data_IF_904829632510
#
_entry.id   IF_904829632510
#
_cell.length_a   1.000
_cell.length_b   1.000
_cell.length_c   1.000
_cell.angle_alpha   90.00
_cell.angle_beta   90.00
_cell.angle_gamma   90.00
#
_symmetry.space_group_name_H-M   'P 1'
#
loop_
_entity.id
_entity.type
_entity.pdbx_description
1 polymer ?
#
# COMPACT_ATOMS: atom_id res chain seq x y z
N UNK A 1 13.81 12.64 10.77
CA UNK A 1 13.74 13.07 9.46
C UNK A 1 14.56 12.05 8.69
N UNK A 2 13.44 10.94 8.51
CA UNK A 2 13.80 9.74 7.69
C UNK A 2 13.33 10.33 6.04
N UNK A 3 13.70 9.34 5.43
CA UNK A 3 13.51 10.21 3.75
C UNK A 3 12.15 9.87 3.30
N UNK A 4 11.20 9.14 4.58
CA UNK A 4 9.25 9.38 4.14
C UNK A 4 9.62 10.98 4.96
N UNK A 5 9.88 11.34 5.89
CA UNK A 5 9.27 12.90 6.83
C UNK A 5 9.81 13.47 5.45
N UNK A 6 10.84 13.49 4.89
CA UNK A 6 11.22 14.59 3.22
C UNK A 6 10.37 14.29 2.14
N UNK A 7 9.84 13.33 1.80
CA UNK A 7 8.76 13.21 1.16
C UNK A 7 7.49 13.72 1.22
N UNK A 8 6.93 13.60 2.46
CA UNK A 8 5.54 14.09 2.83
C UNK A 8 5.74 15.59 2.67
N UNK A 9 6.06 16.47 3.26
CA UNK A 9 6.44 17.80 2.46
C UNK A 9 6.24 18.07 0.98
N UNK A 10 6.25 17.21 0.37
CA UNK A 10 6.16 17.73 -0.76
C UNK A 10 4.84 16.32 -1.29
N UNK A 11 4.05 16.18 -0.96
CA UNK A 11 2.79 15.67 -1.02
C UNK A 11 1.44 16.53 -1.19
N UNK A 12 1.92 17.95 -0.92
CA UNK A 12 1.22 18.84 -0.91
C UNK A 12 0.78 19.60 -2.57
N UNK A 13 1.64 18.82 -3.15
CA UNK A 13 0.83 19.41 -5.09
C UNK A 13 0.77 18.66 -6.18
N UNK A 14 -0.26 17.27 -5.57
CA UNK A 14 -1.13 16.94 -6.93
C UNK A 14 -2.13 17.34 -6.92
N UNK A 15 -1.76 18.26 -8.19
CA UNK A 15 -3.05 18.73 -8.93
C UNK A 15 -3.68 17.84 -9.70
N UNK A 16 -5.09 17.47 -9.11
CA UNK A 16 -5.94 16.70 -9.73
C UNK A 16 -6.84 17.65 -10.90
N UNK A 17 -7.32 17.66 -11.75
CA UNK A 17 -8.36 18.05 -13.00
C UNK A 17 -9.37 18.43 -12.33
N UNK A 18 -9.86 19.73 -12.35
CA UNK A 18 -10.98 19.77 -11.90
C UNK A 18 -12.24 19.00 -12.32
N UNK A 19 -12.67 17.91 -11.34
CA UNK A 19 -13.99 17.51 -11.61
C UNK A 19 -15.11 18.32 -11.79
N UNK A 20 -16.00 18.66 -12.01
CA UNK A 20 -17.51 18.93 -12.36
C UNK A 20 -18.46 17.47 -11.16
N UNK A 21 -18.52 18.02 -9.94
CA UNK A 21 -19.17 17.50 -8.84
C UNK A 21 -20.13 16.22 -9.93
N UNK A 22 -19.86 14.83 -9.60
CA UNK A 22 -21.04 13.57 -9.90
C UNK A 22 -21.54 13.12 -8.64
N UNK A 23 -22.76 11.99 -8.59
CA UNK A 23 -23.07 11.12 -7.84
C UNK A 23 -22.84 10.21 -8.19
N UNK A 24 -22.19 9.41 -7.04
CA UNK A 24 -21.74 8.12 -7.39
C UNK A 24 -22.06 7.78 -5.86
N UNK A 25 -22.42 5.80 -6.03
CA UNK A 25 -22.28 5.01 -4.97
C UNK A 25 -21.21 5.12 -4.66
N UNK A 26 -20.53 5.00 -3.53
CA UNK A 26 -18.96 4.73 -2.55
C UNK A 26 -18.73 4.42 -1.66
N UNK A 27 -18.35 3.29 -0.79
CA UNK A 27 -17.87 3.37 0.39
C UNK A 27 -16.94 4.54 0.94
N UNK A 28 -17.25 4.74 1.96
CA UNK A 28 -16.69 5.85 2.88
C UNK A 28 -15.88 5.59 3.57
N UNK A 29 -14.73 5.36 3.68
CA UNK A 29 -14.05 4.90 4.78
C UNK A 29 -13.36 6.14 5.66
N UNK A 30 -13.85 5.95 7.27
CA UNK A 30 -12.98 6.87 8.42
C UNK A 30 -12.11 6.25 9.14
N UNK A 31 -11.43 6.56 9.56
CA UNK A 31 -10.26 6.12 10.97
C UNK A 31 -9.99 7.32 11.95
N UNK A 32 -10.28 7.28 12.97
CA UNK A 32 -9.53 8.61 13.96
C UNK A 32 -8.87 7.56 15.45
N UNK A 33 -7.60 8.22 15.60
CA UNK A 33 -6.91 7.68 16.95
C UNK A 33 -7.57 7.20 18.43
N UNK A 34 -7.03 7.11 18.67
CA UNK A 34 -8.07 6.35 20.48
C UNK A 34 -7.74 7.38 20.78
N UNK A 35 -8.61 8.42 21.81
CA UNK A 35 -7.91 9.31 22.66
C UNK A 35 -6.78 9.99 22.53
N UNK A 36 -6.79 10.22 20.89
CA UNK A 36 -5.42 10.92 20.66
C UNK A 36 -5.23 12.26 21.71
N UNK A 37 -6.57 13.05 22.56
CA UNK A 37 -6.02 14.29 23.15
C UNK A 37 -5.44 13.85 24.20
N UNK A 38 -5.42 12.85 24.74
CA UNK A 38 -4.07 11.97 26.03
C UNK A 38 -2.85 11.89 25.26
N UNK A 39 -2.88 10.99 24.14
CA UNK A 39 -1.88 10.34 23.91
C UNK A 39 -0.78 11.78 23.62
N UNK A 40 -1.13 13.01 22.60
CA UNK A 40 -0.60 13.91 22.41
C UNK A 40 -0.18 14.53 23.40
N UNK A 41 -0.72 14.71 24.28
CA UNK A 41 -0.11 15.84 25.67
C UNK A 41 1.12 14.99 26.49
N UNK A 42 1.31 13.28 25.98
CA UNK A 42 2.40 12.87 26.78
C UNK A 42 3.55 12.86 26.09
N UNK A 43 2.98 13.27 24.67
CA UNK A 43 4.42 13.56 23.34
C UNK A 43 4.90 14.95 23.56
N UNK A 44 6.24 15.13 23.01
CA UNK A 44 6.50 16.05 22.27
C UNK A 44 6.03 16.49 20.67
N UNK A 45 6.15 17.75 20.12
CA UNK A 45 5.23 18.08 19.36
C UNK A 45 5.96 17.49 18.00
N UNK A 46 7.06 17.04 17.87
CA UNK A 46 7.78 16.45 16.99
C UNK A 46 7.44 15.20 17.26
N UNK A 47 7.50 14.43 18.38
CA UNK A 47 6.79 12.72 18.31
C UNK A 47 5.56 12.83 17.91
N UNK A 48 4.45 13.73 18.48
CA UNK A 48 3.03 13.85 17.69
C UNK A 48 3.21 13.86 15.67
N UNK A 49 3.96 14.55 15.56
CA UNK A 49 4.14 14.92 14.49
C UNK A 49 4.85 13.70 13.64
N UNK A 50 5.64 12.77 14.25
CA UNK A 50 6.60 11.71 13.72
C UNK A 50 5.53 10.45 13.78
N UNK A 51 4.59 10.30 14.86
CA UNK A 51 3.73 9.13 14.89
C UNK A 51 2.75 9.84 14.08
N UNK A 52 2.09 10.96 13.86
CA UNK A 52 0.90 11.03 12.56
C UNK A 52 1.31 10.65 11.59
N UNK A 53 3.04 10.91 10.83
CA UNK A 53 3.30 10.86 9.81
C UNK A 53 3.36 9.74 9.46
N UNK A 54 3.92 8.81 10.34
CA UNK A 54 4.16 7.00 10.33
C UNK A 54 2.74 6.62 10.18
N UNK A 55 1.72 7.20 10.58
CA UNK A 55 0.57 6.11 10.75
C UNK A 55 -0.34 6.84 9.24
N UNK A 56 -0.17 7.65 9.00
CA UNK A 56 -0.62 8.29 7.37
C UNK A 56 -0.18 7.70 6.44
N UNK A 57 0.98 7.68 6.42
CA UNK A 57 1.98 6.71 5.47
C UNK A 57 1.53 5.55 4.96
N UNK A 58 1.57 4.45 6.47
CA UNK A 58 1.40 3.38 6.38
C UNK A 58 -0.06 3.26 5.62
N UNK A 59 -1.03 4.15 6.43
CA UNK A 59 -2.51 3.77 6.02
C UNK A 59 -3.14 4.40 4.60
N UNK A 60 -2.04 5.23 4.29
CA UNK A 60 -2.45 5.96 2.85
C UNK A 60 -2.26 4.58 2.19
N UNK A 61 -0.83 3.76 2.08
CA UNK A 61 -0.24 3.01 0.97
C UNK A 61 -1.61 1.92 1.23
N UNK A 62 -2.45 1.39 2.21
CA UNK A 62 -3.44 0.45 2.64
C UNK A 62 -4.17 0.85 1.70
N UNK A 63 -4.51 1.78 1.75
CA UNK A 63 -5.96 2.49 1.03
C UNK A 63 -5.68 2.74 -0.54
N UNK A 64 -4.60 2.74 -1.06
CA UNK A 64 -4.33 3.20 -2.25
C UNK A 64 -4.50 1.84 -3.47
N UNK A 65 -3.34 1.03 -2.14
CA UNK A 65 -2.97 -0.86 -2.65
C UNK A 65 -4.86 -1.31 -2.80
N UNK A 66 -5.96 -1.26 -2.17
CA UNK A 66 -6.99 -1.40 -2.14
C UNK A 66 -8.13 -0.78 -3.12
N UNK A 67 -7.77 -0.02 -4.58
CA UNK A 67 -7.67 1.12 -5.14
C UNK A 67 -8.84 2.21 -4.33
N UNK A 68 -8.61 2.70 -3.00
CA UNK A 68 -9.07 3.81 -2.57
C UNK A 68 -8.65 4.84 -3.04
N UNK A 69 -9.19 5.97 -2.71
CA UNK A 69 -8.36 7.55 -2.64
C UNK A 69 -8.37 7.97 -1.39
N UNK A 70 -7.76 8.31 -0.76
CA UNK A 70 -7.47 9.18 0.36
C UNK A 70 -7.78 11.02 -0.09
N UNK A 71 -9.00 10.83 0.33
CA UNK A 71 -9.82 11.93 0.59
C UNK A 71 -8.81 13.72 0.91
N UNK A 72 -9.05 13.32 2.01
CA UNK A 72 -8.36 14.34 3.09
C UNK A 72 -8.06 13.84 4.55
N UNK A 73 -7.25 14.26 5.19
CA UNK A 73 -6.66 13.76 6.80
C UNK A 73 -7.31 14.71 7.64
N UNK A 74 -7.71 14.51 8.98
CA UNK A 74 -9.17 15.30 9.94
C UNK A 74 -8.47 15.08 11.06
N UNK A 75 -7.55 16.23 11.65
CA UNK A 75 -6.88 16.47 12.68
C UNK A 75 -5.69 14.99 13.14
N UNK A 76 -6.66 14.24 13.70
CA UNK A 76 -5.64 12.95 13.86
C UNK A 76 -6.39 11.94 13.12
N UNK A 77 -7.47 11.87 12.70
CA UNK A 77 -7.86 10.50 11.46
C UNK A 77 -7.75 11.03 10.02
N UNK A 78 -8.70 10.20 9.20
CA UNK A 78 -8.61 10.31 7.78
C UNK A 78 -9.59 9.67 7.17
N UNK A 79 -10.10 10.40 5.83
CA UNK A 79 -10.73 9.99 5.34
C UNK A 79 -10.66 9.42 3.65
N UNK A 80 -11.10 8.49 3.73
CA UNK A 80 -10.79 7.61 1.71
C UNK A 80 -12.18 7.36 1.55
N UNK A 81 -12.39 7.35 0.25
CA UNK A 81 -13.19 7.23 -0.89
C UNK A 81 -12.88 5.96 -1.34
N UNK A 82 -14.33 4.75 -1.64
CA UNK A 82 -13.94 3.85 -2.39
C UNK A 82 -15.00 3.66 -3.65
N UNK A 83 -14.37 3.13 -4.94
CA UNK A 83 -15.60 3.27 -5.80
C UNK A 83 -16.04 4.12 -7.02
N UNK A 84 -15.02 5.08 -6.77
CA UNK A 84 -14.94 6.17 -7.61
C UNK A 84 -15.11 6.18 -9.07
N UNK A 85 -14.24 5.02 -9.52
CA UNK A 85 -14.08 4.28 -11.00
C UNK A 85 -15.55 3.31 -11.00
N UNK A 86 -16.67 2.63 -10.29
CA UNK A 86 -17.56 2.09 -10.34
C UNK A 86 -17.33 1.00 -9.91
N UNK A 87 -16.14 0.38 -9.66
CA UNK A 87 -15.49 -0.88 -9.25
C UNK A 87 -16.62 -1.56 -8.79
N UNK A 88 -17.03 -3.09 -8.56
CA UNK A 88 -18.24 -3.94 -8.06
C UNK A 88 -17.81 -4.12 -6.85
N UNK A 89 -16.61 -4.28 -7.19
CA UNK A 89 -15.74 -5.17 -5.70
C UNK A 89 -15.17 -4.01 -4.84
N UNK A 90 -15.28 -2.91 -4.78
CA UNK A 90 -14.78 -1.57 -4.15
C UNK A 90 -15.67 -1.32 -2.55
N UNK A 91 -16.76 -2.37 -2.80
CA UNK A 91 -17.39 -2.34 -0.80
C UNK A 91 -16.49 -3.31 -0.03
N UNK A 92 -15.75 -4.23 -1.20
CA UNK A 92 -15.92 -5.25 -0.55
C UNK A 92 -13.93 -4.76 0.17
N UNK A 93 -13.35 -4.05 -1.68
CA UNK A 93 -12.35 -3.56 -1.45
C UNK A 93 -11.69 -2.55 0.15
N UNK A 94 -12.58 -1.77 0.65
CA UNK A 94 -13.28 -1.04 1.60
C UNK A 94 -12.71 -1.61 3.09
N UNK A 95 -13.67 -2.66 2.79
CA UNK A 95 -13.43 -3.27 4.04
C UNK A 95 -12.17 -4.27 4.48
N UNK A 96 -11.45 -4.68 3.37
CA UNK A 96 -10.28 -5.23 3.25
C UNK A 96 -9.15 -4.35 3.74
N UNK A 97 -9.47 -3.00 2.95
CA UNK A 97 -8.68 -2.35 3.62
C UNK A 97 -8.42 -1.53 4.83
N UNK A 98 -9.42 -2.17 5.76
CA UNK A 98 -10.12 -1.48 7.05
C UNK A 98 -8.95 -2.78 7.85
N UNK A 99 -9.47 -3.84 7.67
CA UNK A 99 -8.56 -4.74 8.06
C UNK A 99 -6.71 -4.51 7.97
N UNK A 100 -6.79 -4.52 7.05
CA UNK A 100 -5.49 -4.33 7.49
C UNK A 100 -4.69 -3.39 7.62
N UNK A 101 -5.46 -2.14 8.04
CA UNK A 101 -5.24 -1.01 8.88
C UNK A 101 -4.93 -1.29 10.11
N UNK A 102 -6.15 -2.28 10.61
CA UNK A 102 -5.84 -2.79 11.87
C UNK A 102 -4.46 -3.67 12.32
N UNK A 103 -4.59 -4.24 11.29
CA UNK A 103 -3.35 -5.13 11.48
C UNK A 103 -1.95 -4.37 11.36
N UNK A 104 -1.84 -3.40 10.41
CA UNK A 104 -0.44 -2.59 10.41
C UNK A 104 -0.79 -1.35 11.72
N UNK A 105 -1.82 -1.02 12.54
CA UNK A 105 -1.85 -0.30 13.57
C UNK A 105 -1.33 -1.43 14.95
N UNK A 106 -1.66 -3.08 14.84
CA UNK A 106 -1.29 -3.70 15.83
C UNK A 106 0.02 -3.93 15.79
N UNK A 107 1.03 -4.03 14.54
CA UNK A 107 2.43 -4.06 14.47
C UNK A 107 3.06 -2.77 14.84
N UNK A 108 2.31 -1.31 15.04
CA UNK A 108 3.08 -0.32 15.56
C UNK A 108 2.94 -0.33 17.06
N UNK A 109 2.07 -1.04 17.77
CA UNK A 109 1.36 -0.60 18.96
C UNK A 109 2.86 -1.02 19.94
N UNK A 110 3.80 -2.15 19.84
CA UNK A 110 4.83 -2.50 20.61
C UNK A 110 5.88 -1.34 20.54
N UNK A 111 6.07 -0.67 19.09
CA UNK A 111 7.19 0.06 19.18
C UNK A 111 6.35 1.59 19.63
N UNK A 112 5.46 2.13 19.69
CA UNK A 112 4.79 3.39 20.42
C UNK A 112 4.81 2.86 22.02
N UNK A 113 4.55 2.23 22.37
CA UNK A 113 4.02 1.27 23.75
C UNK A 113 5.73 1.51 24.63
N UNK A 114 7.09 0.86 23.83
CA UNK A 114 8.34 0.50 24.25
C UNK A 114 9.12 1.73 24.32
N UNK A 115 8.79 2.78 23.42
CA UNK A 115 9.55 4.38 23.02
C UNK A 115 8.95 5.47 23.87
N UNK A 116 7.53 5.56 23.66
CA UNK A 116 7.11 6.62 24.54
C UNK A 116 5.75 6.41 25.92
N UNK A 117 5.58 5.36 26.06
CA UNK A 117 4.85 4.47 27.09
C UNK A 117 3.30 5.07 27.10
N UNK A 118 2.99 4.68 25.70
CA UNK A 118 0.93 5.12 25.03
C UNK A 118 1.01 4.16 23.90
N UNK A 119 -0.33 3.80 24.90
CA UNK A 119 -0.86 3.04 24.19
C UNK A 119 -1.57 3.39 22.62
N UNK A 120 -1.41 3.39 21.93
CA UNK A 120 -1.53 3.40 20.13
C UNK A 120 -2.95 2.72 19.36
N UNK A 121 -3.90 2.94 19.31
CA UNK A 121 -4.91 2.51 18.69
C UNK A 121 -5.70 3.38 17.79
N UNK A 122 -6.69 2.62 16.82
CA UNK A 122 -7.43 3.65 16.20
C UNK A 122 -8.93 3.00 16.47
N UNK A 123 -9.92 3.58 15.82
CA UNK A 123 -11.47 3.18 15.29
C UNK A 123 -11.56 3.37 13.48
N UNK A 124 -11.95 2.29 13.23
CA UNK A 124 -12.61 2.56 11.62
C UNK A 124 -14.18 2.47 11.56
N UNK A 125 -14.51 3.27 10.79
CA UNK A 125 -15.83 3.66 10.34
C UNK A 125 -16.53 3.10 8.77
N UNK A 126 -17.07 2.47 8.27
CA UNK A 126 -17.68 2.64 7.05
C UNK A 126 -18.49 2.38 6.92
N UNK A 127 -19.29 3.05 5.38
CA UNK A 127 -20.07 3.40 5.20
C UNK A 127 -20.40 3.33 3.63
N UNK A 128 -21.46 2.95 3.21
CA UNK A 128 -22.09 2.97 1.97
C UNK A 128 -23.07 3.58 1.40
N UNK A 129 -23.07 4.27 0.69
CA UNK A 129 -24.31 5.22 0.06
C UNK A 129 -23.43 6.28 -1.19
N UNK A 130 -25.13 6.66 -1.58
CA UNK A 130 -24.75 8.07 -2.67
C UNK A 130 -23.90 9.25 -1.89
N UNK A 131 -22.57 9.73 -2.53
CA UNK A 131 -22.17 10.66 -2.57
C UNK A 131 -21.79 11.86 -3.66
N UNK A 132 -21.76 13.00 -3.44
CA UNK A 132 -20.88 13.56 -4.72
C UNK A 132 -19.88 14.25 -4.80
N UNK A 133 -18.90 13.05 -5.56
CA UNK A 133 -17.68 13.17 -5.64
C UNK A 133 -17.16 14.32 -6.61
N UNK A 134 -16.03 15.24 -6.63
CA UNK A 134 -15.72 16.07 -6.93
C UNK A 134 -14.51 17.15 -6.17
N UNK A 135 -14.06 18.19 -7.45
CA UNK A 135 -13.20 19.08 -6.90
C UNK A 135 -13.65 20.25 -5.91
N UNK A 136 -13.47 20.92 -4.75
CA UNK A 136 -13.76 21.84 -4.16
C UNK A 136 -12.48 22.51 -2.88
N UNK A 137 -12.67 23.35 -3.53
CA UNK A 137 -11.34 24.42 -2.50
C UNK A 137 -11.32 26.01 -3.51
N UNK A 138 -10.88 26.73 -3.60
CA UNK A 138 -10.42 28.23 -3.57
C UNK A 138 -9.48 27.49 -5.22
N UNK A 139 -9.14 28.65 -6.40
CA UNK A 139 -8.98 27.80 -7.50
C UNK A 139 -7.12 28.20 -7.38
N UNK A 140 -6.37 27.04 -7.70
CA UNK A 140 -5.06 26.36 -7.33
C UNK A 140 -4.96 25.91 -6.05
N UNK A 141 -5.84 25.42 -5.11
CA UNK A 141 -6.08 25.16 -4.04
C UNK A 141 -7.04 23.99 -3.99
N UNK A 142 -7.75 23.16 -5.13
CA UNK A 142 -8.82 22.42 -5.52
C UNK A 142 -8.61 20.84 -4.45
N UNK A 143 -9.21 20.31 -3.77
CA UNK A 143 -8.91 18.85 -3.37
C UNK A 143 -10.01 17.94 -3.64
N UNK A 144 -10.13 17.65 -4.66
CA UNK A 144 -11.04 15.90 -4.94
C UNK A 144 -11.39 15.45 -3.93
N UNK A 145 -12.77 15.42 -3.72
CA UNK A 145 -13.44 15.15 -2.05
C UNK A 145 -14.78 14.83 -2.28
N UNK A 146 -15.40 14.06 -1.63
CA UNK A 146 -17.00 13.56 -1.51
C UNK A 146 -17.30 14.88 -0.51
N UNK A 147 -18.93 14.81 -0.95
CA UNK A 147 -19.89 15.65 0.00
C UNK A 147 -21.25 14.82 -0.40
N UNK A 148 -21.94 14.68 0.80
CA UNK A 148 -22.90 14.25 0.97
C UNK A 148 -23.13 13.17 2.69
N UNK A 149 -24.71 12.91 2.59
CA UNK A 149 -24.90 12.68 4.05
C UNK A 149 -24.27 11.46 4.17
N UNK A 150 -23.68 10.63 3.46
CA UNK A 150 -23.17 9.38 3.90
C UNK A 150 -21.55 9.37 4.59
N UNK A 151 -21.08 11.06 3.59
CA UNK A 151 -19.76 10.85 4.56
C UNK A 151 -20.29 10.86 6.09
N UNK A 152 -21.15 12.06 6.11
CA UNK A 152 -21.37 11.83 8.05
C UNK A 152 -21.80 11.36 8.52
N UNK A 153 -22.51 9.77 8.02
CA UNK A 153 -22.84 9.11 8.77
C UNK A 153 -21.48 7.71 8.83
N UNK A 154 -20.92 7.87 7.93
CA UNK A 154 -19.29 7.15 7.99
C UNK A 154 -18.85 7.91 9.28
N UNK A 155 -18.59 9.08 9.68
CA UNK A 155 -17.87 9.40 10.64
C UNK A 155 -18.48 9.23 11.71
N UNK A 156 -19.74 9.60 11.68
CA UNK A 156 -21.01 9.28 12.79
C UNK A 156 -20.24 7.37 12.88
N UNK A 157 -20.39 6.46 12.54
CA UNK A 157 -20.00 5.19 12.52
C UNK A 157 -18.60 4.63 13.22
N UNK A 158 -17.51 5.87 12.62
CA UNK A 158 -16.17 5.36 13.50
C UNK A 158 -16.31 6.09 14.95
N UNK A 159 -17.07 7.09 15.33
CA UNK A 159 -17.33 7.48 16.42
C UNK A 159 -18.10 6.49 17.38
N UNK A 160 -19.06 5.74 16.51
CA UNK A 160 -20.07 4.89 17.69
C UNK A 160 -19.11 3.62 18.19
N UNK A 161 -17.57 3.53 17.65
CA UNK A 161 -16.84 2.59 18.00
C UNK A 161 -16.43 2.84 19.65
N UNK A 162 -16.51 3.65 19.81
CA UNK A 162 -16.42 4.19 21.17
C UNK A 162 -17.03 3.76 21.92
N UNK A 163 -18.42 3.86 22.29
CA UNK A 163 -19.67 3.31 22.83
C UNK A 163 -19.92 1.74 22.73
N UNK A 164 -19.37 1.41 21.33
CA UNK A 164 -19.25 0.25 21.60
C UNK A 164 -18.23 -0.85 22.20
N UNK A 165 -17.10 0.13 21.82
CA UNK A 165 -16.29 -0.91 22.36
C UNK A 165 -15.25 -1.53 21.70
N UNK A 166 -15.56 -1.14 20.16
CA UNK A 166 -15.35 -1.82 19.63
C UNK A 166 -14.16 -1.51 18.23
N UNK A 167 -13.20 -1.72 17.19
CA UNK A 167 -12.32 -1.03 16.32
C UNK A 167 -12.87 -0.86 14.70
N UNK A 168 -13.98 -1.94 14.23
CA UNK A 168 -14.04 -1.57 13.08
C UNK A 168 -15.81 -1.90 13.47
N UNK A 169 -16.68 -1.04 12.28
CA UNK A 169 -17.67 -1.24 12.28
C UNK A 169 -18.05 -0.87 10.83
N UNK A 170 -19.09 -1.32 10.03
CA UNK A 170 -19.92 -0.88 9.32
C UNK A 170 -21.57 -0.81 8.99
N UNK A 171 -21.76 0.35 8.93
CA UNK A 171 -23.23 0.17 8.28
C UNK A 171 -24.20 -0.72 7.28
N UNK A 172 -25.26 -1.11 7.91
CA UNK A 172 -26.15 -1.88 7.13
C UNK A 172 -26.19 -2.04 5.90
N UNK A 173 -26.45 -1.12 5.28
CA UNK A 173 -25.76 -0.52 4.02
C UNK A 173 -25.05 -1.17 3.27
N UNK A 174 -23.37 -1.09 4.12
CA UNK A 174 -22.66 -1.48 3.53
C UNK A 174 -22.59 -3.35 3.55
N UNK A 175 -22.98 -3.76 4.63
CA UNK A 175 -23.32 -5.21 5.37
C UNK A 175 -23.87 -5.85 4.12
N UNK A 176 -25.24 -5.11 3.75
CA UNK A 176 -25.78 -5.85 2.40
C UNK A 176 -25.53 -6.18 0.94
N UNK A 177 -24.12 -5.16 0.87
CA UNK A 177 -23.82 -5.01 -0.47
C UNK A 177 -22.74 -6.38 -0.62
N UNK A 178 -22.12 -6.86 0.93
CA UNK A 178 -20.96 -7.62 1.10
C UNK A 178 -20.76 -8.83 2.00
N UNK A 179 -22.45 -8.81 2.39
CA UNK A 179 -22.63 -10.04 3.57
C UNK A 179 -22.71 -11.53 3.24
N UNK A 180 -22.15 -11.86 2.09
CA UNK A 180 -21.70 -13.21 1.76
C UNK A 180 -20.19 -13.45 1.60
N UNK A 181 -19.35 -12.33 1.65
CA UNK A 181 -17.94 -12.08 1.52
C UNK A 181 -17.26 -12.25 2.70
N UNK A 182 -17.97 -11.49 4.05
CA UNK A 182 -17.12 -11.19 5.13
C UNK A 182 -17.44 -11.81 6.28
N UNK A 183 -17.12 -12.19 7.27
CA UNK A 183 -17.08 -12.78 8.86
C UNK A 183 -17.39 -11.65 9.69
N UNK A 184 -18.80 -11.93 10.32
CA UNK A 184 -19.31 -10.90 11.31
C UNK A 184 -19.03 -11.14 12.98
N UNK A 185 -18.86 -10.81 13.45
CA UNK A 185 -18.84 -11.20 14.99
C UNK A 185 -19.85 -10.47 15.83
N UNK A 186 -20.56 -9.58 15.84
CA UNK A 186 -21.58 -9.04 15.95
C UNK A 186 -22.29 -8.02 15.32
N UNK A 187 -23.53 -7.48 15.89
CA UNK A 187 -23.84 -6.11 15.30
C UNK A 187 -24.52 -5.45 16.62
N UNK A 188 -24.59 -3.99 16.59
CA UNK A 188 -24.66 -2.77 17.84
C UNK A 188 -26.12 -2.30 16.88
N UNK A 189 -26.91 -2.04 17.84
CA UNK A 189 -28.16 -1.21 17.42
C UNK A 189 -27.73 0.28 18.35
N UNK A 190 -27.38 1.19 17.50
CA UNK A 190 -27.02 2.71 18.51
C UNK A 190 -27.93 3.71 17.64
N UNK A 191 -28.12 4.90 18.45
CA UNK A 191 -28.67 6.25 17.52
C UNK A 191 -27.26 6.85 17.19
N UNK A 192 -27.04 7.01 16.04
CA UNK A 192 -26.10 8.07 15.92
C UNK A 192 -26.43 9.52 16.16
N UNK A 193 -25.60 10.66 16.41
CA UNK A 193 -25.17 11.48 17.16
C UNK A 193 -25.82 12.48 16.06
N UNK A 194 -27.47 13.17 16.77
CA UNK A 194 -27.62 13.97 16.03
C UNK A 194 -29.21 13.43 15.19
N UNK A 195 -29.28 11.79 15.08
CA UNK A 195 -30.15 11.46 14.38
C UNK A 195 -31.64 10.26 15.34
N UNK A 196 -32.70 10.31 15.48
CA UNK A 196 -33.75 9.84 15.99
C UNK A 196 -33.43 8.64 16.22
N UNK A 197 -33.48 8.01 14.90
CA UNK A 197 -33.26 6.86 14.18
C UNK A 197 -32.48 6.53 14.84
N UNK A 198 -32.30 4.55 15.21
CA UNK A 198 -31.45 3.34 15.43
C UNK A 198 -31.08 2.80 14.40
N UNK A 199 -29.98 2.70 13.95
CA UNK A 199 -29.08 2.47 13.09
C UNK A 199 -28.51 0.96 13.47
N UNK A 200 -28.25 0.05 12.83
CA UNK A 200 -27.63 -1.22 12.87
C UNK A 200 -26.57 -1.62 12.67
N UNK A 201 -25.14 -1.39 13.13
CA UNK A 201 -23.81 -1.52 12.50
C UNK A 201 -23.36 -2.89 13.23
N UNK A 202 -22.67 -3.32 11.84
CA UNK A 202 -21.79 -4.51 12.29
C UNK A 202 -20.47 -4.72 12.65
N UNK A 203 -20.00 -5.82 13.45
CA UNK A 203 -18.71 -5.47 13.63
C UNK A 203 -18.38 -6.52 12.80
N UNK A 204 -17.36 -6.10 11.82
CA UNK A 204 -16.58 -7.44 11.15
C UNK A 204 -15.16 -7.70 11.83
N UNK A 205 -15.06 -9.07 11.55
CA UNK A 205 -13.86 -9.89 12.55
C UNK A 205 -12.85 -10.16 10.86
N UNK A 206 -12.94 -10.86 9.81
CA UNK A 206 -12.86 -10.77 8.82
C UNK A 206 -13.64 -11.34 7.41
N UNK A 207 -12.33 -11.47 6.50
CA UNK A 207 -13.12 -11.30 5.39
C UNK A 207 -13.56 -13.17 4.70
N UNK A 208 -14.36 -14.06 4.25
CA UNK A 208 -14.44 -14.89 3.86
C UNK A 208 -13.25 -15.44 3.17
N UNK A 209 -12.71 -16.94 2.86
CA UNK A 209 -11.33 -16.99 2.32
C UNK A 209 -11.83 -17.31 0.52
N UNK A 210 -12.91 -17.51 -0.04
CA UNK A 210 -13.28 -16.93 -1.14
C UNK A 210 -13.31 -15.38 -1.55
N UNK A 211 -13.85 -14.59 -0.64
CA UNK A 211 -14.01 -13.00 -0.94
C UNK A 211 -12.40 -12.57 -1.22
N UNK A 212 -11.27 -13.27 -0.30
CA UNK A 212 -10.10 -12.93 -0.46
C UNK A 212 -9.87 -13.45 -1.76
N UNK A 213 -10.16 -14.43 -2.69
CA UNK A 213 -9.70 -14.83 -3.87
C UNK A 213 -10.34 -13.88 -5.12
N UNK A 214 -11.53 -13.40 -4.98
CA UNK A 214 -12.08 -12.37 -5.60
C UNK A 214 -11.55 -10.84 -5.56
N UNK A 215 -10.74 -10.06 -4.52
CA UNK A 215 -9.67 -9.29 -4.92
C UNK A 215 -9.14 -9.53 -5.04
N UNK A 216 -8.04 -11.14 -5.06
CA UNK A 216 -6.86 -11.62 -5.59
C UNK A 216 -7.09 -11.92 -6.61
N UNK A 217 -7.93 -11.73 -7.44
CA UNK A 217 -8.48 -11.99 -9.11
C UNK A 217 -8.57 -10.80 -9.91
N UNK A 218 -9.15 -10.04 -9.36
CA UNK A 218 -9.74 -8.94 -9.81
C UNK A 218 -8.67 -8.18 -10.86
N UNK A 219 -7.31 -7.88 -11.07
CA UNK A 219 -6.66 -6.75 -11.60
C UNK A 219 -5.26 -7.63 -12.15
N UNK A 220 -5.17 -7.43 -13.15
CA UNK A 220 -4.24 -7.86 -14.30
C UNK A 220 -2.55 -7.06 -13.29
N UNK A 221 -2.14 -7.79 -12.66
CA UNK A 221 -0.80 -7.98 -11.73
C UNK A 221 0.08 -7.72 -12.03
N UNK A 222 0.21 -6.18 -12.48
CA UNK A 222 1.82 -5.76 -11.97
C UNK A 222 2.51 -6.11 -10.95
N UNK A 223 1.80 -5.71 -10.23
CA UNK A 223 2.28 -5.99 -8.32
C UNK A 223 0.71 -6.34 -7.55
N UNK A 224 1.33 -7.28 -6.14
CA UNK A 224 0.96 -6.72 -4.93
C UNK A 224 1.42 -7.24 -3.61
N UNK A 225 0.49 -6.95 -2.85
CA UNK A 225 1.24 -6.61 -1.52
C UNK A 225 1.15 -8.27 -0.94
N UNK A 226 1.64 -8.12 0.10
CA UNK A 226 2.01 -9.85 0.56
C UNK A 226 3.05 -9.66 1.86
N UNK A 227 2.92 -10.18 2.95
CA UNK A 227 3.43 -10.06 4.45
C UNK A 227 4.58 -8.60 4.82
N UNK A 228 3.38 -7.31 4.46
CA UNK A 228 4.46 -6.41 4.60
C UNK A 228 5.32 -5.90 3.60
N UNK A 229 5.36 -6.49 2.29
CA UNK A 229 6.24 -6.18 1.17
C UNK A 229 5.33 -6.14 -0.21
N UNK A 230 5.88 -5.44 -0.72
CA UNK A 230 5.72 -5.02 -2.34
C UNK A 230 5.94 -6.48 -3.38
N UNK A 231 5.73 -6.98 -3.64
CA UNK A 231 5.82 -7.81 -4.81
C UNK A 231 5.41 -7.60 -6.03
N UNK A 232 6.25 -7.21 -7.18
CA UNK A 232 5.67 -6.73 -8.41
C UNK A 232 6.05 -8.13 -9.11
N UNK A 233 4.94 -8.48 -9.52
CA UNK A 233 4.98 -9.40 -11.01
C UNK A 233 6.54 -9.81 -12.03
N UNK A 234 7.65 -9.89 -12.12
CA UNK A 234 8.22 -9.87 -12.82
C UNK A 234 7.89 -10.65 -14.25
N UNK A 235 7.78 -11.62 -14.44
CA UNK A 235 7.36 -12.79 -15.73
C UNK A 235 6.82 -13.97 -15.02
N UNK A 236 6.20 -14.91 -16.66
CA UNK A 236 5.54 -16.38 -16.06
C UNK A 236 6.48 -16.69 -16.05
N UNK A 237 6.52 -18.23 -15.53
CA UNK A 237 7.40 -18.99 -15.00
C UNK A 237 8.35 -20.09 -16.89
N UNK A 238 7.30 -19.76 -17.54
CA UNK A 238 7.88 -20.23 -18.60
C UNK A 238 8.30 -19.79 -19.98
N UNK A 239 8.37 -18.09 -19.18
CA UNK A 239 9.36 -16.99 -19.94
C UNK A 239 10.99 -16.53 -19.83
N UNK A 240 11.24 -17.89 -19.22
CA UNK A 240 12.84 -18.01 -18.63
C UNK A 240 13.40 -19.61 -18.62
N UNK A 241 13.70 -20.24 -19.40
CA UNK A 241 14.57 -21.61 -19.53
C UNK A 241 15.48 -22.02 -19.02
N UNK A 242 15.79 -22.51 -18.25
CA UNK A 242 16.77 -23.22 -17.18
C UNK A 242 18.14 -23.02 -18.06
N UNK A 243 18.88 -21.79 -17.38
CA UNK A 243 20.36 -21.50 -18.02
C UNK A 243 19.87 -19.92 -17.95
N UNK A 244 19.09 -19.74 -18.85
CA UNK A 244 18.56 -18.11 -19.39
C UNK A 244 18.89 -17.42 -18.00
N UNK A 245 18.98 -16.06 -18.29
CA UNK A 245 18.39 -14.89 -17.93
C UNK A 245 17.80 -13.24 -18.18
N UNK A 246 16.96 -12.61 -17.44
CA UNK A 246 16.38 -11.39 -17.54
C UNK A 246 17.17 -10.25 -16.80
N UNK A 247 17.40 -8.78 -17.40
CA UNK A 247 17.14 -7.82 -16.73
C UNK A 247 16.40 -7.08 -16.63
N UNK A 248 15.60 -6.66 -15.51
CA UNK A 248 14.64 -5.89 -14.82
C UNK A 248 14.90 -4.92 -14.11
N UNK A 249 14.02 -3.48 -15.29
CA UNK A 249 14.13 -2.34 -13.74
C UNK A 249 12.97 -2.30 -12.91
N UNK A 250 13.48 -1.90 -11.86
CA UNK A 250 12.73 -1.67 -10.65
C UNK A 250 13.09 -0.67 -9.99
N UNK A 251 12.52 0.33 -10.02
CA UNK A 251 12.81 1.76 -9.89
C UNK A 251 14.01 2.47 -10.18
N UNK A 252 15.21 2.87 -9.42
CA UNK A 252 16.45 2.79 -9.98
C UNK A 252 17.31 1.92 -9.92
N UNK A 253 16.49 0.11 -9.62
CA UNK A 253 17.77 -0.61 -9.57
C UNK A 253 17.18 -1.36 -10.74
N UNK A 254 18.19 -1.87 -11.86
CA UNK A 254 18.57 -3.10 -12.06
C UNK A 254 18.57 -4.50 -11.59
N UNK A 255 17.43 -5.35 -11.64
CA UNK A 255 17.84 -6.51 -11.68
C UNK A 255 18.26 -7.62 -12.23
N UNK A 256 18.71 -8.44 -12.01
CA UNK A 256 18.90 -9.61 -12.80
C UNK A 256 17.98 -10.90 -12.13
N UNK A 257 17.39 -11.40 -12.88
CA UNK A 257 16.92 -12.91 -12.30
C UNK A 257 17.56 -14.28 -13.22
N UNK A 258 17.81 -14.56 -12.70
CA UNK A 258 18.54 -15.99 -13.93
C UNK A 258 17.58 -17.33 -13.32
N UNK A 259 17.55 -18.32 -14.20
CA UNK A 259 16.87 -19.80 -14.10
C UNK A 259 18.15 -20.60 -14.01
N UNK A 260 18.46 -20.96 -12.53
CA UNK A 260 19.15 -22.36 -12.67
C UNK A 260 17.96 -23.60 -12.45
N UNK A 261 18.64 -24.84 -12.64
CA UNK A 261 18.09 -25.75 -12.49
C UNK A 261 17.14 -26.25 -11.03
N UNK A 262 17.44 -25.61 -10.19
CA UNK A 262 16.67 -25.42 -8.83
C UNK A 262 16.70 -24.52 -8.35
N UNK A 263 15.97 -23.65 -9.43
CA UNK A 263 14.96 -22.42 -9.34
C UNK A 263 15.03 -21.03 -9.69
N UNK A 264 14.62 -19.98 -9.57
CA UNK A 264 14.77 -18.39 -9.65
C UNK A 264 15.85 -17.94 -8.57
N UNK A 265 17.26 -17.30 -9.29
CA UNK A 265 17.38 -16.50 -8.68
C UNK A 265 17.92 -15.54 -8.91
N UNK A 266 18.23 -14.04 -7.95
CA UNK A 266 17.68 -12.62 -8.77
C UNK A 266 19.28 -11.74 -7.69
N UNK A 267 19.76 -10.70 -8.12
CA UNK A 267 21.02 -9.80 -7.50
C UNK A 267 20.72 -9.01 -8.55
N UNK A 268 21.45 -7.72 -7.60
CA UNK A 268 21.61 -6.68 -8.21
C UNK A 268 22.70 -6.39 -9.32
N UNK A 269 22.11 -5.74 -10.92
CA UNK A 269 22.95 -5.86 -11.86
C UNK A 269 24.31 -4.74 -11.87
N UNK A 270 24.60 -4.25 -10.87
CA UNK A 270 26.02 -3.56 -10.46
C UNK A 270 27.00 -4.39 -9.89
N UNK A 271 27.82 -3.75 -10.06
CA UNK A 271 29.30 -4.38 -9.65
C UNK A 271 29.99 -3.99 -8.82
N UNK A 272 29.89 -4.23 -7.28
CA UNK A 272 30.20 -3.84 -6.06
C UNK A 272 31.56 -3.03 -6.15
N UNK A 273 32.14 -3.07 -6.75
CA UNK A 273 33.51 -2.57 -6.77
C UNK A 273 33.50 -0.86 -7.98
N UNK A 274 32.66 -1.13 -9.18
CA UNK A 274 32.92 0.07 -9.81
C UNK A 274 30.93 0.31 -10.36
N UNK A 275 30.13 -0.37 -9.77
CA UNK A 275 28.91 0.45 -10.24
C UNK A 275 28.45 0.05 -11.29
N UNK A 276 28.98 -1.01 -12.72
CA UNK A 276 29.06 -0.63 -13.78
C UNK A 276 28.13 -2.21 -13.97
N UNK A 277 27.34 -2.39 -15.12
CA UNK A 277 26.25 -3.64 -14.48
C UNK A 277 27.09 -4.77 -15.04
N UNK A 278 26.92 -5.93 -14.61
CA UNK A 278 27.18 -7.50 -14.66
C UNK A 278 26.64 -7.84 -15.79
N UNK A 279 25.67 -7.71 -16.17
CA UNK A 279 24.90 -8.26 -16.94
C UNK A 279 24.14 -7.18 -18.38
N UNK A 280 24.56 -7.06 -19.44
CA UNK A 280 23.86 -6.23 -20.68
C UNK A 280 22.74 -6.68 -20.56
N UNK A 281 21.69 -5.49 -20.26
CA UNK A 281 20.10 -5.37 -21.16
C UNK A 281 19.87 -5.64 -22.03
N UNK A 282 20.31 -5.86 -23.50
CA UNK A 282 20.00 -6.36 -24.51
C UNK A 282 20.30 -7.82 -24.95
N UNK A 283 19.38 -8.18 -25.98
CA UNK A 283 19.74 -10.02 -26.29
C UNK A 283 21.27 -9.87 -26.82
N UNK A 284 21.62 -10.77 -26.67
CA UNK A 284 23.01 -10.98 -27.46
C UNK A 284 23.05 -12.10 -28.66
N UNK A 285 23.83 -11.22 -29.70
CA UNK A 285 23.59 -12.58 -30.52
C UNK A 285 25.31 -13.41 -30.43
N UNK A 286 25.21 -14.13 -31.02
CA UNK A 286 26.40 -15.33 -30.98
C UNK A 286 27.72 -14.13 -31.83
N UNK A 287 28.93 -14.24 -30.87
CA UNK A 287 30.11 -13.33 -30.80
C UNK A 287 30.27 -12.04 -30.42
N UNK A 288 28.69 -11.41 -30.14
CA UNK A 288 29.12 -10.11 -29.28
C UNK A 288 30.31 -10.18 -28.09
N UNK A 289 31.31 -8.99 -28.25
CA UNK A 289 32.15 -8.67 -27.46
C UNK A 289 31.95 -7.54 -26.73
N UNK A 290 32.32 -7.39 -25.51
CA UNK A 290 32.42 -5.92 -24.58
C UNK A 290 33.98 -5.36 -24.50
N UNK A 291 33.92 -4.34 -24.39
CA UNK A 291 35.46 -3.85 -24.25
C UNK A 291 35.19 -2.81 -23.19
N UNK A 292 36.12 -2.98 -22.23
CA UNK A 292 36.84 -2.17 -21.00
C UNK A 292 36.56 -0.30 -21.08
N UNK A 293 36.17 0.35 -20.74
CA UNK A 293 36.53 1.61 -20.52
C UNK A 293 37.07 2.53 -21.28
N UNK A 294 37.65 3.15 -22.26
CA UNK A 294 38.66 3.77 -22.51
C UNK A 294 40.06 3.18 -22.58
N UNK A 295 39.87 1.16 -23.27
CA UNK A 295 40.52 0.47 -23.87
C UNK A 295 40.24 -0.01 -24.90
N UNK A 296 40.87 -0.81 -25.82
CA UNK A 296 40.80 -1.99 -26.79
C UNK A 296 40.94 -3.23 -26.06
N UNK A 297 40.61 -3.12 -25.03
CA UNK A 297 40.56 -5.15 -24.48
C UNK A 297 39.09 -5.12 -23.96
N UNK A 298 39.11 -6.91 -24.64
CA UNK A 298 37.90 -7.76 -24.67
C UNK A 298 37.68 -8.02 -23.61
N UNK A 299 36.15 -8.05 -23.26
CA UNK A 299 35.49 -8.75 -21.93
C UNK A 299 34.44 -9.62 -22.15
N UNK A 300 34.31 -10.04 -21.53
CA UNK A 300 32.65 -10.84 -21.70
C UNK A 300 31.70 -9.84 -21.59
N UNK A 301 30.64 -9.97 -22.41
CA UNK A 301 29.22 -8.87 -22.29
C UNK A 301 28.67 -9.31 -20.35
N UNK A 302 28.83 -10.40 -20.11
CA UNK A 302 28.09 -10.89 -19.10
C UNK A 302 28.87 -11.45 -18.10
N UNK A 303 28.79 -11.34 -16.67
CA UNK A 303 29.42 -12.09 -15.56
C UNK A 303 28.55 -13.46 -15.60
N UNK A 304 29.73 -14.47 -15.37
CA UNK A 304 29.32 -15.80 -15.37
C UNK A 304 29.03 -16.43 -13.89
N UNK A 305 27.83 -16.77 -13.63
CA UNK A 305 27.50 -17.66 -12.52
C UNK A 305 28.44 -18.98 -12.50
N UNK A 306 29.47 -19.00 -11.30
CA UNK A 306 30.02 -20.38 -10.85
C UNK A 306 29.02 -21.20 -10.46
N UNK A 307 29.59 -22.67 -10.43
CA UNK A 307 29.22 -24.27 -9.80
C UNK A 307 28.64 -23.81 -8.68
N UNK A 308 29.98 -22.71 -7.75
CA UNK A 308 29.52 -22.66 -6.32
C UNK A 308 28.63 -21.21 -5.85
N UNK A 309 27.54 -21.55 -6.79
CA UNK A 309 27.08 -20.29 -6.85
C UNK A 309 27.75 -18.66 -6.67
N UNK A 310 29.10 -18.44 -6.87
CA UNK A 310 29.77 -17.05 -6.49
C UNK A 310 29.37 -16.83 -8.40
N UNK A 311 29.53 -15.20 -8.10
CA UNK A 311 29.70 -14.09 -9.48
C UNK A 311 30.97 -14.30 -9.99
N UNK A 312 31.27 -14.63 -10.98
CA UNK A 312 32.74 -14.00 -11.48
C UNK A 312 32.03 -12.77 -12.60
N UNK A 313 32.52 -11.46 -11.76
CA UNK A 313 32.23 -10.19 -12.97
C UNK A 313 33.47 -10.27 -13.73
N UNK A 314 32.68 -10.21 -15.10
CA UNK A 314 33.25 -9.76 -16.28
C UNK A 314 33.93 -8.26 -16.55
N UNK A 315 33.93 -7.41 -15.38
CA UNK A 315 35.05 -6.00 -15.72
C UNK A 315 36.50 -7.08 -14.97
N UNK A 316 36.69 -8.30 -14.49
CA UNK A 316 37.93 -8.62 -14.07
C UNK A 316 38.68 -9.50 -14.71
N UNK A 317 39.71 -8.65 -15.18
CA UNK A 317 40.71 -9.59 -16.26
C UNK A 317 41.73 -10.29 -15.34
N UNK A 318 41.90 -11.60 -15.55
CA UNK A 318 42.62 -12.31 -14.88
C UNK A 318 41.83 -13.29 -13.52
N UNK A 319 41.62 -14.05 -14.30
CA UNK A 319 40.92 -14.89 -12.96
C UNK A 319 41.68 -14.72 -11.27
N UNK A 320 40.93 -14.76 -10.69
CA UNK A 320 40.49 -14.87 -9.15
C UNK A 320 39.85 -13.66 -8.18
N UNK A 321 38.66 -13.64 -8.47
CA UNK A 321 37.79 -12.99 -7.89
C UNK A 321 36.37 -13.62 -7.55
N UNK A 322 35.94 -14.28 -6.81
CA UNK A 322 34.54 -15.13 -6.73
C UNK A 322 33.78 -13.81 -5.41
N UNK A 323 32.84 -13.00 -6.14
CA UNK A 323 32.01 -12.64 -5.38
C UNK A 323 31.38 -13.49 -4.36
N UNK A 324 31.50 -13.71 -3.17
CA UNK A 324 30.76 -14.49 -1.82
C UNK A 324 29.86 -13.70 -1.49
#
# INVERSE_FOLDING_TARGET
MDETDLVMCSQLDRAVATRTGEAKDVTIFFSDIVDFTAVSQHLSPYDVMYLLNRYFVEVGDIIERNEGFTAKFVGDGMMAVFGMDDRADAPLSAVNAALQTLDAVDRMKPFFASMYGVEFDIRIGLHFGQAVIGSVGSIGHERLTAIGDAVNVASRIEAANKEAGTRLLISEALYAEIETQIEVADFVRVRLRGTDERITLYKVDDLKPEARSILDGSGSREAMIYGGKTWTRAFGESELDVGDRKVLSFGDLDVVILRLADGFHAFNNACPHMRLPLCERRDLKEGDIGYIPGTDTPRPLNSVVTDDRGLMCSWHIGGLGVLG
#
